data_IF_832948536605
#
_entry.id   IF_832948536605
#
_cell.length_a   1.000
_cell.length_b   1.000
_cell.length_c   1.000
_cell.angle_alpha   90.00
_cell.angle_beta   90.00
_cell.angle_gamma   90.00
#
_symmetry.space_group_name_H-M   'P 1'
#
loop_
_entity.id
_entity.type
_entity.pdbx_description
1 polymer ?
#
# COMPACT_ATOMS: atom_id res chain seq x y z
N UNK A 1 -54.23 -6.71 11.88
CA UNK A 1 -53.31 -7.71 11.68
C UNK A 1 -52.18 -7.47 10.10
N UNK A 2 -53.42 -7.46 9.10
CA UNK A 2 -52.31 -7.05 7.86
C UNK A 2 -50.76 -5.85 7.85
N UNK A 3 -51.70 -4.98 8.42
CA UNK A 3 -50.65 -3.78 8.66
C UNK A 3 -50.07 -3.69 9.60
N UNK A 4 -50.03 -4.32 10.35
CA UNK A 4 -49.03 -4.34 11.52
C UNK A 4 -48.12 -5.52 10.94
N UNK A 5 -48.31 -6.53 10.17
CA UNK A 5 -47.43 -7.58 9.96
C UNK A 5 -46.73 -6.57 8.59
N UNK A 6 -46.93 -5.62 8.15
CA UNK A 6 -46.59 -5.10 6.88
C UNK A 6 -45.40 -4.27 7.50
N UNK A 7 -45.94 -3.55 9.14
CA UNK A 7 -45.15 -3.14 9.34
C UNK A 7 -43.94 -3.54 9.70
N UNK A 8 -43.85 -4.24 10.64
CA UNK A 8 -43.15 -5.68 10.80
C UNK A 8 -42.16 -6.17 10.02
N UNK A 9 -42.69 -6.45 8.39
CA UNK A 9 -41.80 -6.66 7.50
C UNK A 9 -40.67 -5.60 6.73
N UNK A 10 -41.83 -4.29 7.24
CA UNK A 10 -40.53 -3.48 6.50
C UNK A 10 -39.73 -2.84 7.70
N UNK A 11 -39.48 -2.92 8.83
CA UNK A 11 -38.87 -2.65 10.01
C UNK A 11 -38.12 -4.10 9.80
N UNK A 12 -38.15 -5.08 9.35
CA UNK A 12 -37.27 -6.50 9.34
C UNK A 12 -36.12 -5.67 8.20
N UNK A 13 -36.75 -5.20 6.99
CA UNK A 13 -35.71 -4.99 6.05
C UNK A 13 -35.07 -3.59 6.15
N UNK A 14 -35.66 -2.70 6.36
CA UNK A 14 -34.61 -1.72 7.44
C UNK A 14 -33.51 -2.42 7.69
N UNK A 15 -33.55 -3.21 8.88
CA UNK A 15 -32.60 -3.63 9.52
C UNK A 15 -31.63 -4.83 9.02
N UNK A 16 -32.49 -5.24 8.08
CA UNK A 16 -31.02 -6.10 7.27
C UNK A 16 -30.33 -4.87 6.45
N UNK A 17 -30.85 -3.70 6.35
CA UNK A 17 -29.80 -2.61 5.58
C UNK A 17 -28.61 -1.93 6.17
N UNK A 18 -28.76 -2.44 7.21
CA UNK A 18 -27.72 -1.52 8.28
C UNK A 18 -26.47 -2.46 8.58
N UNK A 19 -26.55 -4.07 8.22
CA UNK A 19 -25.10 -4.95 8.29
C UNK A 19 -24.46 -4.58 6.66
N UNK A 20 -24.49 -3.49 6.49
CA UNK A 20 -23.24 -3.08 5.32
C UNK A 20 -22.49 -3.07 6.25
N UNK A 21 -21.66 -4.15 6.99
CA UNK A 21 -20.14 -3.92 7.30
C UNK A 21 -19.18 -3.20 6.38
N UNK A 22 -18.39 -2.17 6.88
CA UNK A 22 -17.65 -1.89 5.99
C UNK A 22 -16.54 -2.79 5.93
N UNK A 23 -16.49 -2.89 4.49
CA UNK A 23 -15.48 -4.23 4.19
C UNK A 23 -14.56 -3.55 4.01
N UNK A 24 -13.14 -4.22 5.51
CA UNK A 24 -11.95 -3.59 5.23
C UNK A 24 -11.45 -4.06 3.84
N UNK A 25 -9.92 -2.74 3.84
CA UNK A 25 -9.33 -3.37 2.44
C UNK A 25 -9.55 -4.23 2.33
N UNK A 26 -8.24 -4.49 3.05
CA UNK A 26 -7.93 -6.56 3.42
C UNK A 26 -9.23 -7.52 2.59
N UNK A 27 -10.31 -7.02 3.05
CA UNK A 27 -11.24 -7.91 2.47
C UNK A 27 -11.64 -7.56 1.15
N UNK A 28 -11.80 -6.77 0.71
CA UNK A 28 -11.63 -6.56 -0.80
C UNK A 28 -10.83 -6.83 -1.67
N UNK A 29 -9.69 -6.85 -0.95
CA UNK A 29 -8.10 -7.29 -1.56
C UNK A 29 -8.14 -8.89 -1.73
N UNK A 30 -8.71 -9.50 -1.21
CA UNK A 30 -8.93 -10.98 -0.65
C UNK A 30 -10.47 -11.21 -1.89
N UNK A 31 -11.12 -10.64 -1.67
CA UNK A 31 -12.46 -10.66 -2.80
C UNK A 31 -12.31 -10.80 -4.45
N UNK A 32 -11.03 -9.62 -4.40
CA UNK A 32 -10.78 -9.29 -5.87
C UNK A 32 -9.23 -10.52 -6.44
N UNK A 33 -8.30 -11.13 -5.50
CA UNK A 33 -7.97 -12.28 -5.24
C UNK A 33 -6.47 -11.37 -5.89
N UNK A 34 -6.36 -10.31 -5.87
CA UNK A 34 -4.75 -9.35 -6.58
C UNK A 34 -4.95 -8.30 -4.93
N UNK A 35 -3.47 -8.40 -4.57
CA UNK A 35 -2.73 -7.56 -4.05
C UNK A 35 -1.87 -6.56 -4.89
N UNK A 36 -2.49 -5.32 -5.18
CA UNK A 36 -1.62 -4.16 -6.12
C UNK A 36 -0.67 -3.30 -5.74
N UNK A 37 0.41 -3.58 -6.33
CA UNK A 37 1.61 -3.07 -5.70
C UNK A 37 2.16 -1.34 -6.69
N UNK A 38 2.07 -0.33 -5.60
CA UNK A 38 2.54 1.16 -6.91
C UNK A 38 4.32 1.00 -5.86
N UNK A 39 5.31 0.90 -7.14
CA UNK A 39 6.51 1.37 -6.94
C UNK A 39 7.28 1.70 -7.72
N UNK A 40 8.23 2.35 -7.72
CA UNK A 40 9.43 2.80 -8.45
C UNK A 40 11.06 1.86 -9.21
N UNK A 41 10.61 1.17 -9.63
CA UNK A 41 11.41 -0.11 -9.90
C UNK A 41 12.83 0.97 -10.89
N UNK A 42 13.47 1.52 -10.33
CA UNK A 42 14.57 2.48 -10.68
C UNK A 42 15.78 2.22 -9.26
N UNK A 43 15.27 1.82 -7.62
CA UNK A 43 16.26 2.34 -6.78
C UNK A 43 16.71 1.09 -6.15
N UNK A 44 17.76 -0.15 -6.70
CA UNK A 44 18.34 -0.83 -5.84
C UNK A 44 18.85 -1.26 -4.68
N UNK A 45 18.98 -1.39 -4.01
CA UNK A 45 18.92 -2.99 -3.46
C UNK A 45 16.88 -3.38 -3.61
N UNK A 46 15.86 -1.57 -3.61
CA UNK A 46 15.05 -2.01 -2.62
C UNK A 46 14.05 -2.47 -4.10
N UNK A 47 14.22 -1.70 -4.45
CA UNK A 47 13.19 -2.07 -6.13
C UNK A 47 13.79 -1.55 -7.53
N UNK A 48 14.49 -2.63 -8.22
CA UNK A 48 15.16 -2.40 -9.41
C UNK A 48 14.27 -3.30 -10.52
N UNK A 49 14.32 -3.39 -11.88
CA UNK A 49 14.03 -3.96 -13.21
C UNK A 49 15.25 -5.20 -13.30
N UNK A 50 14.98 -6.36 -13.42
CA UNK A 50 15.53 -7.40 -14.27
C UNK A 50 16.01 -7.47 -15.32
N UNK A 51 16.93 -8.31 -16.03
CA UNK A 51 17.53 -8.10 -17.25
C UNK A 51 16.29 -8.64 -17.93
N UNK A 52 14.67 -9.02 -17.62
CA UNK A 52 13.75 -9.61 -18.87
C UNK A 52 12.29 -8.42 -18.21
N UNK A 53 13.04 -7.06 -17.67
CA UNK A 53 12.15 -5.98 -17.17
C UNK A 53 11.31 -6.41 -16.06
N UNK A 54 11.37 -6.91 -15.13
CA UNK A 54 10.64 -8.02 -14.21
C UNK A 54 11.28 -6.88 -12.98
N UNK A 55 10.07 -6.72 -12.43
CA UNK A 55 10.39 -5.57 -10.94
C UNK A 55 10.72 -7.10 -10.04
N UNK A 56 12.18 -6.39 -9.17
CA UNK A 56 12.65 -7.50 -8.38
C UNK A 56 13.48 -6.70 -7.16
N UNK A 57 13.76 -7.13 -5.78
CA UNK A 57 14.26 -6.34 -4.94
C UNK A 57 13.88 -6.76 -3.48
N UNK A 58 14.03 -5.93 -2.32
CA UNK A 58 13.46 -6.41 -1.09
C UNK A 58 12.23 -6.62 -1.03
N UNK A 59 12.01 -4.70 -1.53
CA UNK A 59 10.51 -4.40 -1.47
C UNK A 59 9.28 -5.08 -2.41
N UNK A 60 10.11 -5.15 -3.30
CA UNK A 60 9.18 -6.63 -4.18
C UNK A 60 9.11 -7.84 -3.63
N UNK A 61 9.82 -8.24 -2.87
CA UNK A 61 10.15 -9.95 -1.93
C UNK A 61 8.90 -9.44 -1.35
N UNK A 62 9.04 -8.31 -0.05
CA UNK A 62 8.28 -7.81 1.12
C UNK A 62 6.83 -7.81 0.50
N UNK A 63 6.32 -7.42 -0.78
CA UNK A 63 4.94 -7.42 -1.26
C UNK A 63 4.40 -8.67 -1.34
N UNK A 64 5.72 -9.29 -2.32
CA UNK A 64 5.44 -10.97 -2.34
C UNK A 64 4.73 -11.91 -1.17
N UNK A 65 5.56 -11.41 0.17
CA UNK A 65 5.05 -12.55 1.12
C UNK A 65 3.74 -11.73 2.32
N UNK A 66 3.31 -10.73 1.99
CA UNK A 66 1.94 -9.88 2.07
C UNK A 66 1.20 -10.70 1.28
N UNK A 67 1.21 -10.50 -0.48
CA UNK A 67 0.15 -11.18 -1.12
C UNK A 67 -0.16 -12.53 -0.99
N UNK A 68 0.99 -13.16 -0.34
CA UNK A 68 1.02 -14.68 -0.03
C UNK A 68 0.53 -15.14 0.69
N UNK A 69 0.49 -14.37 2.07
CA UNK A 69 0.00 -14.34 3.47
C UNK A 69 -2.18 -14.04 3.15
N UNK A 70 -2.08 -12.96 3.01
CA UNK A 70 -3.35 -12.45 2.17
C UNK A 70 -4.03 -13.68 1.23
N UNK A 71 -3.08 -14.83 0.80
CA UNK A 71 -3.79 -15.74 -0.43
C UNK A 71 -4.41 -15.43 -1.30
N UNK A 72 -3.54 -14.14 -2.08
CA UNK A 72 -4.10 -13.75 -3.22
C UNK A 72 -2.76 -13.60 -4.13
N UNK A 73 -2.88 -13.18 -5.65
CA UNK A 73 -1.53 -12.69 -6.46
C UNK A 73 -1.19 -11.16 -6.41
N UNK A 74 -0.13 -11.46 -6.59
CA UNK A 74 0.86 -10.33 -6.61
C UNK A 74 0.96 -9.18 -7.42
N UNK A 75 0.21 -8.19 -8.09
CA UNK A 75 0.75 -7.24 -9.30
C UNK A 75 1.15 -6.17 -8.58
N UNK A 76 2.22 -6.24 -10.14
CA UNK A 76 3.33 -4.98 -9.80
C UNK A 76 3.07 -3.79 -10.55
N UNK A 77 2.87 -2.37 -10.33
CA UNK A 77 2.60 -1.32 -10.96
C UNK A 77 3.98 -0.51 -10.53
N UNK A 78 4.95 -0.56 -12.14
CA UNK A 78 5.53 0.48 -11.88
C UNK A 78 5.39 1.80 -12.48
N UNK A 79 5.87 2.39 -11.80
CA UNK A 79 5.14 4.38 -11.78
C UNK A 79 6.02 5.38 -11.06
N UNK A 80 5.85 6.52 -11.52
CA UNK A 80 7.14 7.84 -10.87
C UNK A 80 6.84 7.64 -9.56
N UNK A 81 7.66 8.34 -8.71
CA UNK A 81 7.13 7.60 -7.07
C UNK A 81 6.33 9.14 -6.83
N UNK A 82 6.57 10.03 -7.39
CA UNK A 82 5.71 11.48 -6.91
C UNK A 82 3.98 10.79 -6.88
N UNK A 83 3.89 9.65 -7.48
CA UNK A 83 2.85 9.48 -8.44
C UNK A 83 1.98 8.28 -7.47
N UNK A 84 2.98 7.39 -6.50
CA UNK A 84 2.15 6.10 -5.56
C UNK A 84 1.57 6.75 -4.86
N UNK A 85 1.75 7.86 -3.71
CA UNK A 85 0.83 8.14 -3.07
C UNK A 85 -0.86 8.28 -3.54
N UNK A 86 -0.50 9.24 -4.56
CA UNK A 86 -1.68 9.72 -5.02
C UNK A 86 -2.51 8.48 -5.60
N UNK A 87 -1.65 7.49 -5.70
CA UNK A 87 -2.61 6.03 -6.42
C UNK A 87 -3.15 5.36 -5.31
N UNK A 88 -2.00 5.33 -4.05
CA UNK A 88 -2.99 4.66 -2.98
C UNK A 88 -4.00 5.40 -3.23
N UNK A 89 -4.17 6.50 -2.27
CA UNK A 89 -5.50 7.38 -1.86
C UNK A 89 -6.39 7.20 -3.45
N UNK A 90 -6.79 7.06 -4.29
CA UNK A 90 -7.61 6.99 -5.57
C UNK A 90 -8.17 5.38 -5.32
N UNK A 91 -7.24 4.72 -4.82
CA UNK A 91 -7.14 3.32 -5.17
C UNK A 91 -6.83 2.24 -6.47
N UNK A 92 -5.99 3.52 -6.87
CA UNK A 92 -5.56 2.76 -8.37
C UNK A 92 -4.59 1.40 -8.31
N UNK A 93 -3.86 1.65 -6.89
CA UNK A 93 -3.19 0.68 -6.55
C UNK A 93 -3.82 0.22 -4.38
N UNK A 94 -3.33 -1.02 -4.31
CA UNK A 94 -3.73 -1.26 -2.77
C UNK A 94 -2.66 -0.69 -1.81
N UNK A 95 -1.38 -0.89 -2.32
CA UNK A 95 -0.46 -0.13 -1.35
C UNK A 95 0.44 0.41 -1.91
N UNK A 96 1.44 1.09 -1.66
CA UNK A 96 2.64 1.69 -2.07
C UNK A 96 4.43 1.48 -1.35
N UNK A 97 4.76 0.32 -1.47
CA UNK A 97 6.51 0.12 -1.29
C UNK A 97 7.57 0.12 -2.16
N UNK A 98 8.36 1.44 -1.76
CA UNK A 98 9.17 2.08 -2.67
C UNK A 98 10.05 2.84 -1.73
N UNK A 99 11.05 1.85 -0.84
CA UNK A 99 11.79 2.51 0.23
C UNK A 99 11.26 4.45 0.98
N UNK A 100 9.93 4.34 1.06
CA UNK A 100 9.26 5.57 1.83
C UNK A 100 9.80 5.84 3.15
N UNK A 101 10.18 7.04 3.07
CA UNK A 101 10.32 7.45 4.50
C UNK A 101 9.05 8.22 4.99
N UNK A 102 8.76 8.26 5.80
CA UNK A 102 7.37 8.13 7.09
C UNK A 102 8.12 9.94 7.08
N UNK A 103 6.99 10.86 7.16
CA UNK A 103 7.00 11.74 7.43
C UNK A 103 5.75 12.85 7.42
N UNK A 104 5.46 13.95 8.23
CA UNK A 104 4.45 14.66 8.53
C UNK A 104 3.43 15.18 7.54
N UNK A 105 3.89 15.35 5.96
CA UNK A 105 3.44 15.97 4.72
C UNK A 105 2.60 14.69 4.67
N UNK A 106 3.13 13.34 4.52
CA UNK A 106 2.94 12.33 3.79
C UNK A 106 1.73 11.50 4.84
N UNK A 107 2.04 11.05 5.80
CA UNK A 107 1.19 11.09 7.19
C UNK A 107 -0.20 11.69 7.27
N UNK A 108 -0.33 13.01 6.79
CA UNK A 108 -1.78 13.40 6.85
C UNK A 108 -2.63 12.89 6.04
N UNK A 109 -2.25 12.76 4.42
CA UNK A 109 -2.58 11.90 3.70
C UNK A 109 -3.02 10.16 3.29
N UNK A 110 -1.91 9.76 3.95
CA UNK A 110 -1.77 7.99 3.99
C UNK A 110 -1.62 7.24 5.43
N UNK A 111 -2.09 6.28 5.62
CA UNK A 111 -1.58 5.54 6.61
C UNK A 111 -0.14 4.92 6.48
N UNK A 112 1.01 4.58 7.52
CA UNK A 112 2.11 3.98 7.26
C UNK A 112 2.11 2.56 8.15
N UNK A 113 2.99 1.26 7.62
CA UNK A 113 2.97 0.17 8.46
C UNK A 113 3.90 0.94 9.49
N UNK A 114 4.62 -0.15 10.66
CA UNK A 114 5.41 -0.19 11.27
C UNK A 114 7.24 0.05 10.25
N UNK A 115 7.98 0.23 10.39
CA UNK A 115 9.36 0.95 9.75
C UNK A 115 10.03 -0.70 9.62
N UNK A 116 10.61 -1.11 8.40
CA UNK A 116 10.69 -2.56 8.05
C UNK A 116 12.33 -2.18 7.69
N UNK A 117 12.31 -0.98 7.55
CA UNK A 117 14.17 -1.02 7.13
C UNK A 117 14.58 0.91 7.94
N UNK A 118 16.08 0.73 8.68
CA UNK A 118 16.60 2.02 8.66
C UNK A 118 17.83 1.83 7.96
N UNK A 119 17.68 3.47 7.52
CA UNK A 119 18.60 3.96 6.57
C UNK A 119 18.98 5.40 7.27
N UNK A 120 20.58 5.25 6.41
CA UNK A 120 21.10 6.29 6.79
C UNK A 120 21.75 7.68 5.56
N UNK A 121 21.34 8.86 5.54
CA UNK A 121 21.74 9.86 4.39
C UNK A 121 23.46 10.07 4.78
N UNK A 122 24.08 10.12 4.38
CA UNK A 122 25.67 10.23 4.29
C UNK A 122 25.94 11.46 3.18
N UNK A 123 26.64 12.26 3.30
CA UNK A 123 27.52 12.90 2.57
C UNK A 123 29.27 12.59 2.50
N UNK A 124 29.08 12.42 0.99
CA UNK A 124 30.49 11.33 0.88
C UNK A 124 31.32 13.01 0.32
N UNK A 125 32.38 13.05 0.85
CA UNK A 125 33.38 14.55 0.49
C UNK A 125 34.70 13.65 0.93
N UNK A 126 35.60 14.69 0.02
CA UNK A 126 37.08 14.23 0.32
C UNK A 126 37.52 14.00 1.55
N UNK A 127 38.81 13.26 1.62
CA UNK A 127 39.08 12.89 3.18
C UNK A 127 39.89 13.92 3.87
N UNK A 128 39.65 14.82 4.69
CA UNK A 128 40.14 15.46 5.76
C UNK A 128 39.02 16.75 5.46
N UNK A 129 37.60 16.42 4.42
CA UNK A 129 37.07 17.71 4.44
C UNK A 129 35.55 17.61 5.04
N UNK A 130 35.86 16.58 6.31
CA UNK A 130 34.55 16.50 6.56
C UNK A 130 34.01 17.70 7.30
N UNK A 131 34.82 18.21 7.85
CA UNK A 131 34.40 19.74 9.17
C UNK A 131 33.84 20.60 8.14
N UNK A 132 34.24 20.16 7.15
CA UNK A 132 33.75 21.65 5.95
C UNK A 132 32.24 21.56 6.00
N UNK A 133 31.27 20.88 6.45
CA UNK A 133 29.62 20.19 6.28
C UNK A 133 29.45 19.84 7.30
N UNK A 134 29.49 20.24 8.85
CA UNK A 134 29.23 19.63 9.79
C UNK A 134 28.19 21.51 10.33
#
# INVERSE_FOLDING_TARGET
MKKILAMVLALCLMFCAVAASAEGMVDKIKEKGTLVLGTEATYGPYEFLDDNAKAIGCDIWLAQQIADELGVELEVTDMAFDGIIDAVKTGMVDIGIAAFTVNEERAKVIDFSHEYEKSQQLLIVQKGDADKYT
#
